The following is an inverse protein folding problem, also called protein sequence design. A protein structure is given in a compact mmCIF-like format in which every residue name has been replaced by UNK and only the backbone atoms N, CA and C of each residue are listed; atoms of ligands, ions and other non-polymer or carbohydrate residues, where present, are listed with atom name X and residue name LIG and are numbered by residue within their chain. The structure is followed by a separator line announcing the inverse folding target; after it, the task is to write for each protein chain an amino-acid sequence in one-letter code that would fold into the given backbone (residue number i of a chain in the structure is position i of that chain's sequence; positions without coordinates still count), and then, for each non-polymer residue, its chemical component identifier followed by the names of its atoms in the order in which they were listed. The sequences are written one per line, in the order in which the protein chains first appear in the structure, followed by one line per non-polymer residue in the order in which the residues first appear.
data_IF_537354971653
#
_entry.id   IF_537354971653
#
_cell.length_a   1.000
_cell.length_b   1.000
_cell.length_c   1.000
_cell.angle_alpha   90.00
_cell.angle_beta   90.00
_cell.angle_gamma   90.00
#
_symmetry.space_group_name_H-M   'P 1'
#
loop_
_entity.id
_entity.type
_entity.pdbx_description
1 polymer ?
#
# COMPACT_ATOMS: atom_id res chain seq x y z
N UNK A 1 -4.93 17.65 23.49
CA UNK A 1 -5.31 18.37 22.49
C UNK A 1 -5.42 16.66 22.14
N UNK A 2 -4.38 15.89 22.10
CA UNK A 2 -4.54 13.86 21.78
C UNK A 2 -6.24 13.84 22.64
N UNK A 3 -7.14 13.85 23.63
CA UNK A 3 -8.67 13.93 23.60
C UNK A 3 -9.23 14.31 22.87
N UNK A 4 -8.84 15.45 22.13
CA UNK A 4 -10.40 16.08 20.91
C UNK A 4 -10.12 14.97 19.58
N UNK A 5 -8.54 14.70 19.38
CA UNK A 5 -8.96 13.70 18.30
C UNK A 5 -9.14 12.29 18.54
N UNK A 6 -9.56 12.02 19.74
CA UNK A 6 -9.92 10.69 19.85
C UNK A 6 -11.52 10.97 20.22
N UNK A 7 -12.03 12.20 20.58
CA UNK A 7 -13.51 12.29 20.57
C UNK A 7 -14.16 12.36 19.41
N UNK A 8 -13.19 13.38 18.26
CA UNK A 8 -13.36 13.28 16.82
C UNK A 8 -13.42 11.77 16.10
N UNK A 9 -12.85 11.08 16.30
CA UNK A 9 -13.27 9.44 16.28
C UNK A 9 -13.85 8.73 16.42
N UNK A 10 -14.66 9.18 18.00
CA UNK A 10 -15.61 8.90 18.08
C UNK A 10 -17.10 9.40 17.73
N UNK A 11 -17.18 10.74 17.50
CA UNK A 11 -18.14 11.53 16.68
C UNK A 11 -18.50 10.84 15.15
N UNK A 12 -17.45 10.67 14.25
CA UNK A 12 -17.77 10.01 12.79
C UNK A 12 -18.78 11.05 11.92
N UNK A 13 -18.48 12.22 11.80
CA UNK A 13 -18.94 13.19 11.29
C UNK A 13 -17.99 13.80 10.45
N UNK A 14 -18.68 14.32 9.22
CA UNK A 14 -18.12 15.05 7.60
C UNK A 14 -17.72 16.23 8.52
N UNK A 15 -17.79 17.12 9.39
CA UNK A 15 -17.48 18.38 10.15
C UNK A 15 -16.41 17.95 10.81
N UNK A 16 -15.64 17.09 11.38
CA UNK A 16 -14.29 16.40 12.32
C UNK A 16 -13.33 16.27 10.84
N UNK A 17 -13.56 15.84 9.53
CA UNK A 17 -12.78 15.17 8.34
C UNK A 17 -11.88 16.69 8.29
N UNK A 18 -12.64 18.45 8.49
CA UNK A 18 -11.47 19.07 7.66
C UNK A 18 -10.47 19.73 8.94
N UNK A 19 -11.02 19.48 10.16
CA UNK A 19 -10.08 19.42 11.66
C UNK A 19 -8.95 18.88 11.37
N UNK A 20 -9.51 16.49 11.37
CA UNK A 20 -8.73 16.53 11.17
C UNK A 20 -7.28 16.24 10.19
N UNK A 21 -8.10 16.75 8.64
CA UNK A 21 -7.15 16.88 7.45
C UNK A 21 -6.02 18.24 7.73
N UNK A 22 -6.69 19.10 8.49
CA UNK A 22 -5.56 20.40 8.90
C UNK A 22 -4.74 19.83 9.95
N UNK A 23 -4.46 18.92 10.61
CA UNK A 23 -3.80 18.01 11.45
C UNK A 23 -2.81 17.04 10.70
N UNK A 24 -2.80 16.99 9.60
CA UNK A 24 -2.24 15.65 8.86
C UNK A 24 -0.19 16.37 9.19
N UNK A 25 -0.12 17.36 9.02
CA UNK A 25 1.21 17.66 8.60
C UNK A 25 1.74 17.98 10.32
N UNK A 26 1.14 17.93 11.13
CA UNK A 26 1.47 17.92 12.55
C UNK A 26 1.94 16.51 12.94
N UNK A 27 3.37 16.93 13.53
CA UNK A 27 4.72 16.09 13.84
C UNK A 27 4.22 14.87 15.19
N UNK A 28 3.03 15.47 15.84
CA UNK A 28 2.43 14.55 17.22
C UNK A 28 1.36 13.94 17.00
N UNK A 29 0.26 15.11 15.80
CA UNK A 29 -1.10 14.73 15.93
C UNK A 29 -1.07 14.04 14.10
N UNK A 30 -0.63 14.46 13.43
CA UNK A 30 -0.56 13.40 12.24
C UNK A 30 -0.93 12.36 12.09
N UNK A 31 -0.17 11.18 12.63
CA UNK A 31 -0.64 9.97 12.91
C UNK A 31 -2.01 9.56 13.41
N UNK A 32 -2.21 9.78 14.28
CA UNK A 32 -3.40 9.69 15.29
C UNK A 32 -4.83 10.58 14.38
N UNK A 33 -4.44 11.70 13.72
CA UNK A 33 -5.53 12.39 12.90
C UNK A 33 -5.44 11.47 10.92
N UNK A 34 -4.55 10.74 10.80
CA UNK A 34 -4.90 9.78 9.89
C UNK A 34 -5.68 8.30 10.32
N UNK A 35 -5.10 7.88 11.57
CA UNK A 35 -5.77 7.03 12.25
C UNK A 35 -7.29 7.31 12.25
N UNK A 36 -7.63 8.50 12.36
CA UNK A 36 -9.36 8.38 13.03
C UNK A 36 -10.08 9.40 11.48
N UNK A 37 -9.29 9.37 9.96
CA UNK A 37 -10.21 9.89 9.36
C UNK A 37 -10.02 8.20 8.40
N UNK A 38 -9.04 7.24 8.72
CA UNK A 38 -9.59 6.31 8.42
C UNK A 38 -10.64 5.46 8.99
N UNK A 39 -10.70 5.42 9.99
CA UNK A 39 -11.68 4.94 10.88
C UNK A 39 -13.03 5.83 10.63
N UNK A 40 -13.18 6.84 10.08
CA UNK A 40 -14.35 7.68 9.69
C UNK A 40 -14.71 6.87 8.38
N UNK A 41 -14.07 6.85 7.20
CA UNK A 41 -14.59 6.34 5.82
C UNK A 41 -15.40 6.67 5.46
N UNK A 42 -15.37 8.28 5.20
CA UNK A 42 -16.46 9.08 4.41
C UNK A 42 -15.30 8.61 3.02
N UNK A 43 -16.37 9.66 1.95
CA UNK A 43 -15.52 9.56 0.78
C UNK A 43 -14.50 11.31 0.51
N UNK A 44 -15.25 12.06 2.11
CA UNK A 44 -14.17 13.12 2.13
C UNK A 44 -12.97 13.08 2.71
N UNK A 45 -12.97 11.55 3.93
CA UNK A 45 -11.82 11.44 4.80
C UNK A 45 -10.62 11.07 4.14
N UNK A 46 -11.74 9.91 2.84
CA UNK A 46 -10.53 9.44 1.77
C UNK A 46 -9.69 10.16 1.05
N UNK A 47 -10.75 11.32 0.56
CA UNK A 47 -10.13 12.50 -0.30
C UNK A 47 -9.13 13.31 0.44
N UNK A 48 -9.18 13.53 1.92
CA UNK A 48 -8.07 14.44 2.67
C UNK A 48 -7.03 13.53 3.11
N UNK A 49 -6.63 12.02 2.95
CA UNK A 49 -5.87 11.52 2.78
C UNK A 49 -4.97 11.91 1.68
N UNK A 50 -5.58 11.35 0.66
CA UNK A 50 -5.49 11.25 -1.14
C UNK A 50 -4.61 12.85 -1.13
N UNK A 51 -5.51 14.11 -1.19
CA UNK A 51 -4.54 15.08 -1.15
C UNK A 51 -3.33 15.31 -0.09
N UNK A 52 -3.16 14.87 0.89
CA UNK A 52 -2.20 14.71 1.46
C UNK A 52 -0.95 14.13 1.06
N UNK A 53 -1.69 12.66 0.91
CA UNK A 53 -0.19 11.95 -0.02
C UNK A 53 0.15 12.80 -1.16
N UNK A 54 -0.51 13.19 -2.41
CA UNK A 54 -0.44 13.88 -3.41
C UNK A 54 0.25 15.18 -3.36
N UNK A 55 0.19 16.21 -2.06
CA UNK A 55 0.84 16.95 -1.86
C UNK A 55 2.15 16.94 -0.69
N UNK A 56 2.55 15.48 -0.59
CA UNK A 56 3.44 14.99 0.31
C UNK A 56 3.46 15.20 1.48
N UNK A 57 2.62 16.05 2.00
CA UNK A 57 2.29 16.74 3.60
C UNK A 57 2.32 15.86 5.09
N UNK A 58 3.36 15.55 5.74
CA UNK A 58 3.42 15.20 6.53
C UNK A 58 4.46 13.29 6.74
N UNK A 59 4.02 12.45 7.51
CA UNK A 59 5.14 11.33 7.21
C UNK A 59 4.22 10.24 6.40
N UNK A 60 5.22 10.06 5.92
CA UNK A 60 5.64 9.73 4.32
C UNK A 60 4.92 7.51 5.40
N UNK A 61 5.27 7.09 6.08
CA UNK A 61 4.83 5.69 6.54
C UNK A 61 3.65 6.07 7.48
N UNK A 62 3.12 6.84 7.89
CA UNK A 62 1.60 7.43 8.08
C UNK A 62 0.92 7.14 7.08
N UNK A 63 0.89 7.99 6.19
CA UNK A 63 0.50 8.62 4.88
C UNK A 63 0.34 7.05 4.19
N UNK A 64 1.51 6.43 3.92
CA UNK A 64 1.23 5.15 2.85
C UNK A 64 0.67 4.09 3.89
N UNK A 65 0.52 3.76 4.82
CA UNK A 65 -0.06 2.92 5.89
C UNK A 65 -1.73 3.48 5.67
N UNK A 66 -1.84 4.82 5.96
CA UNK A 66 -3.39 5.41 6.04
C UNK A 66 -4.14 5.07 4.68
N UNK A 67 -2.95 4.79 3.14
CA UNK A 67 -3.61 4.89 1.79
C UNK A 67 -3.97 3.39 1.61
N UNK A 68 -3.41 2.27 2.53
CA UNK A 68 -3.54 0.82 2.18
C UNK A 68 -4.68 0.31 3.20
N UNK A 69 -5.20 1.01 4.49
CA UNK A 69 -5.65 0.61 5.58
C UNK A 69 -7.42 0.98 5.14
N UNK A 70 -7.14 2.47 4.52
CA UNK A 70 -8.68 3.17 4.01
C UNK A 70 -9.18 2.12 1.81
N UNK A 71 -8.10 1.61 1.63
CA UNK A 71 -8.37 1.49 0.34
C UNK A 71 -8.46 2.17 -0.58
N UNK A 72 -7.44 3.39 -0.77
CA UNK A 72 -7.62 4.52 -1.38
C UNK A 72 -7.28 4.16 -2.79
N UNK A 73 -8.76 3.35 -3.71
CA UNK A 73 -8.06 3.80 -5.26
C UNK A 73 -8.39 5.02 -5.85
N UNK A 74 -6.70 5.59 -6.24
CA UNK A 74 -6.51 6.92 -7.12
C UNK A 74 -5.34 6.97 -7.41
N UNK A 75 -5.43 6.83 -8.57
CA UNK A 75 -4.03 7.22 -9.20
C UNK A 75 -3.11 7.94 -9.26
N UNK A 76 -3.55 9.23 -8.56
CA UNK A 76 -2.39 10.24 -7.79
C UNK A 76 -2.01 9.50 -6.72
N UNK A 77 -2.51 9.21 -5.78
CA UNK A 77 -2.05 8.72 -4.88
C UNK A 77 -0.89 7.48 -5.29
N UNK A 78 -1.19 6.45 -5.91
CA UNK A 78 -0.75 5.27 -6.37
C UNK A 78 0.62 5.81 -6.85
N UNK A 79 0.80 6.81 -7.83
CA UNK A 79 1.92 7.62 -8.76
C UNK A 79 2.69 8.12 -7.13
N UNK A 80 2.07 8.91 -6.32
CA UNK A 80 2.96 9.60 -5.52
C UNK A 80 3.59 8.31 -4.73
N UNK A 81 3.07 7.73 -4.21
CA UNK A 81 3.66 6.44 -3.74
C UNK A 81 4.69 5.21 -3.93
N UNK A 82 4.72 5.54 -5.30
CA UNK A 82 5.60 4.94 -6.28
C UNK A 82 7.09 6.12 -6.71
N UNK A 83 6.98 6.99 -6.69
CA UNK A 83 7.92 7.72 -6.50
C UNK A 83 8.50 8.01 -5.31
N UNK A 84 7.99 7.72 -4.41
CA UNK A 84 8.42 8.14 -2.82
C UNK A 84 9.27 6.45 -2.79
N UNK A 85 9.22 5.31 -3.28
CA UNK A 85 10.23 4.05 -2.89
C UNK A 85 11.78 4.28 -3.02
N UNK A 86 12.14 3.76 -2.33
CA UNK A 86 13.58 4.25 -2.28
C UNK A 86 13.97 5.64 -1.32
N UNK A 87 12.99 6.46 -1.14
CA UNK A 87 13.96 7.79 -0.64
C UNK A 87 14.35 8.14 0.64
N UNK A 88 12.81 6.95 1.20
CA UNK A 88 13.15 6.74 3.14
C UNK A 88 12.75 5.47 3.14
N UNK A 89 13.56 4.59 3.23
CA UNK A 89 14.03 2.91 3.58
C UNK A 89 13.13 2.89 4.65
N UNK A 90 12.50 3.76 5.94
CA UNK A 90 11.95 3.14 6.84
C UNK A 90 10.41 3.27 6.42
N UNK A 91 10.22 4.39 5.20
CA UNK A 91 8.89 4.02 4.56
C UNK A 91 8.54 2.98 3.66
N UNK A 92 9.73 2.14 2.98
CA UNK A 92 9.63 1.12 2.03
C UNK A 92 8.31 0.33 2.32
N UNK A 93 8.67 -0.01 3.52
CA UNK A 93 7.53 -1.51 4.06
C UNK A 93 5.78 -0.72 3.89
N UNK A 94 5.51 -0.01 4.61
CA UNK A 94 4.46 0.78 4.35
C UNK A 94 3.70 1.21 2.89
N UNK A 95 4.70 1.83 1.99
CA UNK A 95 4.57 1.70 0.70
C UNK A 95 4.26 0.75 0.17
N UNK A 96 5.31 -0.43 0.17
CA UNK A 96 5.07 -1.47 -0.37
C UNK A 96 3.40 -2.35 0.35
N UNK A 97 2.84 -2.51 1.55
CA UNK A 97 1.26 -2.21 2.06
C UNK A 97 0.58 -1.83 1.14
N UNK A 98 0.88 -0.39 0.77
CA UNK A 98 -0.24 0.41 0.44
C UNK A 98 -0.11 0.03 -0.96
N UNK A 99 1.06 -0.53 -1.72
CA UNK A 99 0.90 -0.71 -3.40
C UNK A 99 0.44 -2.16 -3.67
N UNK A 100 0.54 -2.84 -2.69
CA UNK A 100 -0.16 -4.15 -2.87
C UNK A 100 -2.14 -4.36 -2.41
N UNK A 101 -2.44 -3.49 -1.78
CA UNK A 101 -4.06 -2.86 -1.44
C UNK A 101 -4.52 -1.88 -2.48
N UNK A 102 -3.90 -0.87 -3.01
CA UNK A 102 -4.59 0.12 -3.62
C UNK A 102 -3.81 -0.23 -5.59
N UNK A 103 -2.38 -0.43 -5.36
CA UNK A 103 -2.07 -0.78 -6.56
C UNK A 103 -2.81 -1.28 -7.80
N UNK A 104 -1.77 -0.26 -8.87
CA UNK A 104 -2.54 -0.81 -10.22
C UNK A 104 -1.52 -1.90 -10.78
N UNK A 105 -1.65 -2.37 -12.22
CA UNK A 105 -0.25 -2.97 -13.15
C UNK A 105 0.73 -2.20 -13.08
N UNK A 106 0.46 -0.63 -13.07
CA UNK A 106 1.65 0.35 -12.58
C UNK A 106 3.00 0.27 -11.63
N UNK A 107 1.85 -0.51 -10.65
CA UNK A 107 2.81 -0.50 -9.25
C UNK A 107 3.66 -2.03 -9.49
N UNK A 108 3.66 -2.90 -10.47
CA UNK A 108 4.39 -4.45 -10.78
C UNK A 108 5.59 -4.05 -11.00
N UNK A 109 6.22 -2.85 -11.69
CA UNK A 109 7.72 -3.20 -11.93
C UNK A 109 8.81 -2.59 -10.58
N UNK A 110 7.89 -1.36 -9.63
CA UNK A 110 8.44 -0.91 -8.54
C UNK A 110 8.40 -2.31 -7.26
N UNK A 111 7.59 -3.34 -7.23
CA UNK A 111 7.16 -4.23 -6.16
C UNK A 111 8.19 -5.66 -6.85
N UNK A 112 7.93 -5.85 -7.82
CA UNK A 112 9.12 -6.83 -8.80
C UNK A 112 10.29 -6.49 -8.24
N UNK A 113 10.89 -5.04 -8.65
CA UNK A 113 12.14 -4.80 -7.74
C UNK A 113 12.44 -5.02 -6.95
N UNK A 114 11.80 -4.61 -6.01
CA UNK A 114 11.74 -4.80 -4.93
C UNK A 114 11.93 -6.22 -4.11
N UNK A 115 10.93 -6.73 -4.54
CA UNK A 115 10.77 -8.26 -4.23
C UNK A 115 12.40 -8.83 -4.56
N UNK A 116 13.01 -9.09 -6.27
CA UNK A 116 13.90 -9.01 -6.75
C UNK A 116 14.98 -8.28 -5.87
N UNK A 117 15.39 -7.16 -5.11
CA UNK A 117 16.20 -6.89 -4.54
C UNK A 117 16.21 -8.29 -2.69
N UNK A 118 15.22 -8.28 -2.54
CA UNK A 118 14.78 -9.34 -1.53
C UNK A 118 15.49 -10.80 -1.56
N UNK A 119 15.59 -11.03 -2.87
CA UNK A 119 16.03 -12.17 -3.58
C UNK A 119 14.94 -13.45 -3.64
N UNK A 120 13.73 -12.48 -3.83
CA UNK A 120 12.55 -13.07 -3.44
C UNK A 120 11.76 -13.59 -2.12
N UNK A 121 12.75 -13.51 -0.86
CA UNK A 121 13.15 -14.19 0.36
C UNK A 121 12.19 -12.93 1.19
N UNK A 122 11.93 -13.38 2.36
CA UNK A 122 11.35 -12.36 3.72
C UNK A 122 12.68 -11.68 3.94
N UNK A 123 12.05 -10.59 4.16
CA UNK A 123 12.94 -8.91 4.54
C UNK A 123 12.39 -8.52 5.51
N UNK A 124 12.67 -7.23 6.23
CA UNK A 124 12.24 -6.36 6.66
C UNK A 124 10.95 -5.44 6.13
N UNK A 125 11.08 -5.32 4.98
CA UNK A 125 9.98 -4.47 4.09
C UNK A 125 8.76 -5.69 3.30
N UNK A 126 8.84 -6.76 4.01
CA UNK A 126 7.86 -7.35 3.11
C UNK A 126 7.93 -7.58 1.45
N UNK A 127 8.73 -7.30 0.79
CA UNK A 127 8.87 -6.29 -0.62
C UNK A 127 8.00 -8.02 -0.93
N UNK A 128 8.64 -8.83 -0.96
CA UNK A 128 7.91 -10.40 -1.89
C UNK A 128 6.34 -10.16 -1.64
N UNK A 129 6.58 -10.10 -0.27
CA UNK A 129 4.80 -10.47 -0.03
C UNK A 129 4.52 -9.37 -0.66
N UNK A 130 4.48 -8.45 -0.33
CA UNK A 130 4.04 -7.43 -1.21
C UNK A 130 3.33 -7.42 -2.58
N UNK A 131 4.55 -8.15 -3.24
CA UNK A 131 4.50 -8.31 -4.73
C UNK A 131 3.43 -9.51 -4.94
N UNK A 132 3.69 -10.03 -4.23
CA UNK A 132 2.75 -11.35 -4.69
C UNK A 132 1.12 -11.08 -4.29
N UNK A 133 0.86 -10.61 -3.76
CA UNK A 133 -0.33 -9.79 -2.98
C UNK A 133 -1.20 -9.30 -4.21
N UNK A 134 -0.06 -8.01 -4.98
CA UNK A 134 -0.38 -7.45 -5.76
C UNK A 134 -0.98 -8.53 -7.43
N UNK A 135 -0.09 -9.36 -7.41
CA UNK A 135 -0.62 -10.53 -8.10
C UNK A 135 -1.90 -10.92 -8.64
N UNK A 136 -1.99 -11.11 -6.87
CA UNK A 136 -3.02 -11.80 -6.95
C UNK A 136 -4.55 -11.06 -6.89
N UNK A 137 -4.14 -9.96 -6.51
CA UNK A 137 -5.26 -8.86 -6.63
C UNK A 137 -5.26 -8.66 -8.09
N UNK A 138 -4.52 -8.58 -8.91
CA UNK A 138 -4.50 -8.12 -10.43
C UNK A 138 -4.81 -9.25 -11.06
N UNK A 139 -4.98 -10.37 -10.48
CA UNK A 139 -5.22 -11.42 -10.96
C UNK A 139 -6.50 -11.43 -11.88
N UNK A 140 -7.74 -10.92 -11.76
CA UNK A 140 -8.55 -10.73 -12.68
C UNK A 140 -8.30 -9.63 -13.83
N UNK A 141 -7.72 -8.93 -13.59
CA UNK A 141 -7.57 -7.48 -14.31
C UNK A 141 -6.35 -8.01 -15.30
N UNK A 142 -4.77 -8.75 -14.93
CA UNK A 142 -4.29 -8.82 -15.71
C UNK A 142 -4.23 -9.97 -16.92
N UNK A 143 -4.13 -9.75 -17.87
CA UNK A 143 -4.17 -10.83 -19.34
C UNK A 143 -3.40 -11.85 -18.96
N UNK A 144 -3.52 -13.22 -18.68
CA UNK A 144 -3.48 -14.25 -18.81
C UNK A 144 -2.14 -14.50 -19.05
N UNK A 145 -1.40 -13.82 -20.55
CA UNK A 145 -0.14 -13.65 -20.39
C UNK A 145 0.56 -13.34 -19.75
N UNK A 146 0.19 -12.10 -19.22
CA UNK A 146 1.35 -11.09 -18.48
C UNK A 146 1.37 -11.85 -17.13
N UNK A 147 -0.17 -12.16 -16.69
CA UNK A 147 0.19 -13.03 -15.37
C UNK A 147 1.12 -14.29 -15.16
N UNK A 148 1.13 -15.36 -16.11
CA UNK A 148 2.17 -16.00 -16.79
C UNK A 148 3.33 -16.00 -16.81
N UNK A 149 3.85 -15.05 -17.33
CA UNK A 149 5.37 -14.01 -17.21
C UNK A 149 5.86 -13.75 -16.61
N UNK A 150 4.92 -13.63 -15.24
CA UNK A 150 5.22 -12.88 -14.13
C UNK A 150 5.78 -14.47 -13.17
N UNK A 151 4.60 -15.12 -13.48
CA UNK A 151 5.06 -16.53 -12.36
C UNK A 151 6.40 -17.28 -13.10
N UNK A 152 6.52 -17.07 -14.28
CA UNK A 152 7.76 -17.71 -14.78
C UNK A 152 9.18 -17.01 -14.38
N UNK A 153 9.24 -15.61 -14.15
CA UNK A 153 10.31 -14.81 -13.47
C UNK A 153 10.22 -15.14 -11.91
N UNK A 154 9.02 -15.02 -11.00
CA UNK A 154 8.70 -15.98 -9.63
C UNK A 154 10.08 -17.47 -9.62
N UNK A 155 9.33 -18.23 -10.80
CA UNK A 155 9.43 -19.73 -10.54
C UNK A 155 10.69 -20.14 -10.80
N UNK A 156 11.46 -19.09 -11.85
CA UNK A 156 13.00 -19.12 -12.33
C UNK A 156 14.02 -18.91 -11.06
N UNK A 157 13.73 -18.59 -10.17
CA UNK A 157 14.38 -17.45 -8.83
C UNK A 157 14.40 -19.06 -8.02
N UNK A 158 15.40 -19.42 -7.96
CA UNK A 158 15.77 -20.42 -6.75
C UNK A 158 15.57 -20.00 -5.27
N UNK A 159 14.75 -20.27 -4.81
CA UNK A 159 14.25 -20.00 -3.31
C UNK A 159 14.46 -20.62 -2.69
N UNK A 160 15.32 -20.65 -1.40
CA UNK A 160 15.20 -21.17 0.07
C UNK A 160 13.83 -21.19 1.00
N UNK A 161 12.89 -20.82 0.78
CA UNK A 161 11.49 -20.25 1.10
C UNK A 161 10.38 -21.03 0.40
N UNK A 162 10.25 -21.76 1.04
CA UNK A 162 8.77 -22.69 0.82
C UNK A 162 7.17 -22.25 0.26
N UNK A 163 7.30 -21.43 1.42
CA UNK A 163 5.83 -20.90 1.45
C UNK A 163 5.29 -19.90 0.60
N UNK A 164 6.62 -19.06 -0.19
CA UNK A 164 6.67 -18.13 -1.77
C UNK A 164 6.48 -19.50 -2.53
N UNK A 165 7.24 -20.51 -2.42
CA UNK A 165 7.17 -21.32 -3.88
C UNK A 165 5.69 -21.84 -4.00
N UNK A 166 4.88 -22.52 -2.47
CA UNK A 166 3.44 -22.70 -2.53
C UNK A 166 2.43 -22.09 -3.02
N UNK A 167 2.47 -20.64 -2.67
CA UNK A 167 1.88 -19.54 -3.44
C UNK A 167 2.33 -19.29 -4.86
N UNK A 168 3.09 -19.39 -5.11
CA UNK A 168 3.79 -19.70 -6.60
C UNK A 168 2.89 -20.51 -7.53
N UNK A 169 2.89 -21.66 -6.66
CA UNK A 169 2.39 -22.52 -7.48
C UNK A 169 1.03 -22.59 -7.25
N UNK A 170 0.27 -22.14 -6.53
CA UNK A 170 -0.93 -21.82 -6.61
C UNK A 170 -1.46 -20.83 -7.37
N UNK A 171 -0.77 -19.81 -7.61
CA UNK A 171 -1.42 -19.09 -8.57
C UNK A 171 -1.07 -19.47 -10.02
N UNK A 172 0.09 -20.31 -10.19
CA UNK A 172 -0.19 -21.03 -11.25
C UNK A 172 -1.02 -21.72 -11.39
N UNK A 173 -1.61 -22.55 -10.92
CA UNK A 173 -2.84 -23.57 -10.75
C UNK A 173 -4.43 -22.75 -11.33
N UNK A 174 -4.17 -21.96 -10.80
CA UNK A 174 -5.24 -20.92 -10.92
C UNK A 174 -5.39 -20.16 -12.55
N UNK A 175 -4.11 -19.74 -12.77
CA UNK A 175 -4.18 -19.52 -14.25
C UNK A 175 -4.36 -20.36 -15.40
N UNK A 176 -4.01 -22.07 -15.11
CA UNK A 176 -3.91 -23.09 -15.93
C UNK A 176 -5.96 -23.37 -16.31
N UNK A 177 -6.68 -22.82 -15.48
CA UNK A 177 -8.37 -22.86 -15.80
C UNK A 177 -8.78 -21.64 -16.28
#
# INVERSE_FOLDING_TARGET
MLRVVITLIACGKKESVDVLAGLIGDQRLGGPALTALVSNGTPEAETAIAQAIVAGTGDKNALAQAAGDAGIDNEGVETALIAWVGNDKSADKSIYYALSKIGTAASLPVLSAAAANANYDGDATDATDAYICLIEKLKAEVQKLTAKKLFVDIKEIKRPDRDAQLVAESIAGQLEN
#
